data_IF_042881092646
#
_entry.id   IF_042881092646
#
_cell.length_a   1.000
_cell.length_b   1.000
_cell.length_c   1.000
_cell.angle_alpha   90.00
_cell.angle_beta   90.00
_cell.angle_gamma   90.00
#
_symmetry.space_group_name_H-M   'P 1'
#
loop_
_entity.id
_entity.type
_entity.pdbx_description
1 polymer ?
#
# COMPACT_ATOMS: atom_id res chain seq x y z
N UNK A 1 -11.45 11.84 21.25
CA UNK A 1 -10.35 11.07 21.56
C UNK A 1 -9.76 10.63 19.71
N UNK A 2 -9.06 10.55 19.32
CA UNK A 2 -8.29 10.37 18.10
C UNK A 2 -8.11 8.79 18.08
N UNK A 3 -8.30 7.48 17.61
CA UNK A 3 -8.14 6.66 17.36
C UNK A 3 -6.72 6.26 16.92
N UNK A 4 -5.81 5.49 17.41
CA UNK A 4 -4.32 5.16 17.35
C UNK A 4 -4.67 4.28 15.56
N UNK A 5 -3.40 4.53 15.19
CA UNK A 5 -3.53 3.72 13.85
C UNK A 5 -2.90 2.76 14.06
N UNK A 6 -3.22 1.62 14.06
CA UNK A 6 -2.45 0.30 13.93
C UNK A 6 -1.88 -0.24 13.25
N UNK A 7 -0.93 -0.81 12.41
CA UNK A 7 -0.04 -1.89 11.53
C UNK A 7 -0.40 -3.61 11.76
N UNK A 8 -0.94 -3.99 11.04
CA UNK A 8 -1.04 -5.39 10.97
C UNK A 8 -1.38 -6.57 10.09
N UNK A 9 -1.48 -7.25 9.37
CA UNK A 9 -1.31 -8.10 8.45
C UNK A 9 -2.75 -8.12 8.00
N UNK A 10 -2.53 -8.50 6.81
CA UNK A 10 -3.78 -8.64 6.22
C UNK A 10 -4.74 -9.33 6.23
N UNK A 11 -5.79 -9.75 6.77
CA UNK A 11 -6.97 -10.44 6.79
C UNK A 11 -7.97 -10.65 6.12
N UNK A 12 -8.57 -11.79 5.44
CA UNK A 12 -9.82 -11.77 4.74
C UNK A 12 -11.25 -10.88 5.01
N UNK A 13 -11.25 -10.75 6.32
CA UNK A 13 -11.93 -9.86 6.80
C UNK A 13 -11.79 -8.04 6.45
N UNK A 14 -10.36 -7.74 5.62
CA UNK A 14 -9.95 -6.35 5.40
C UNK A 14 -10.53 -6.93 3.64
N UNK A 15 -10.78 -7.84 3.13
CA UNK A 15 -10.34 -7.81 1.60
C UNK A 15 -11.43 -6.60 0.87
N UNK A 16 -12.43 -6.58 1.39
CA UNK A 16 -13.50 -5.43 0.73
C UNK A 16 -13.68 -4.12 0.46
N UNK A 17 -12.24 -3.74 2.63
CA UNK A 17 -12.00 -2.32 2.32
C UNK A 17 -10.80 -2.28 1.36
N UNK A 18 -9.91 -3.14 1.57
CA UNK A 18 -8.79 -2.79 0.65
C UNK A 18 -8.97 -3.00 -0.45
N UNK A 19 -10.31 -3.21 -1.30
CA UNK A 19 -10.51 -3.39 -2.89
C UNK A 19 -10.93 -1.91 -3.19
N UNK A 20 -11.64 -1.25 -1.84
CA UNK A 20 -12.09 -0.10 -2.32
C UNK A 20 -11.19 0.85 -2.34
N UNK A 21 -10.39 0.74 -1.34
CA UNK A 21 -9.29 1.41 -1.19
C UNK A 21 -8.38 2.26 -2.68
N UNK A 22 -8.15 0.30 -2.62
CA UNK A 22 -7.18 0.57 -4.67
C UNK A 22 -8.15 1.22 -5.65
N UNK A 23 -9.52 1.06 -5.42
CA UNK A 23 -10.03 1.41 -6.95
C UNK A 23 -10.24 2.70 -6.26
N UNK A 24 -10.30 3.52 -5.40
CA UNK A 24 -10.32 5.05 -5.09
C UNK A 24 -9.06 5.37 -5.31
N UNK A 25 -8.19 4.88 -4.80
CA UNK A 25 -6.54 6.42 -5.00
C UNK A 25 -6.68 6.03 -6.46
N UNK A 26 -6.79 4.97 -6.81
CA UNK A 26 -6.33 4.50 -8.60
C UNK A 26 -7.18 5.57 -9.58
N UNK A 27 -8.06 5.58 -9.35
CA UNK A 27 -9.59 6.17 -9.84
C UNK A 27 -8.82 7.95 -9.94
N UNK A 28 -8.48 8.47 -8.10
CA UNK A 28 -7.92 9.84 -8.23
C UNK A 28 -6.74 10.05 -8.87
N UNK A 29 -5.59 8.92 -9.01
CA UNK A 29 -4.39 9.60 -9.80
C UNK A 29 -4.62 9.49 -11.20
N UNK A 30 -6.00 8.92 -11.49
CA UNK A 30 -5.91 8.61 -13.58
C UNK A 30 -6.53 10.03 -13.51
N UNK A 31 -5.36 10.17 -15.07
CA UNK A 31 -5.73 11.43 -15.90
C UNK A 31 -7.03 11.61 -16.34
N UNK A 32 -7.65 12.60 -16.91
CA UNK A 32 -8.50 12.84 -17.31
C UNK A 32 -8.77 11.64 -18.86
N UNK A 33 -7.58 12.61 -19.77
CA UNK A 33 -7.59 11.48 -20.73
C UNK A 33 -6.93 10.18 -21.04
N UNK A 34 -6.32 9.14 -19.58
CA UNK A 34 -6.29 8.30 -19.60
C UNK A 34 -6.92 7.28 -18.88
N UNK A 35 -8.62 7.77 -18.57
CA UNK A 35 -9.60 7.02 -17.81
C UNK A 35 -9.52 5.84 -17.71
N UNK A 36 -9.73 5.20 -18.96
CA UNK A 36 -10.01 3.80 -19.80
C UNK A 36 -8.72 3.02 -19.80
N UNK A 37 -8.18 3.57 -19.78
CA UNK A 37 -6.85 2.94 -19.93
C UNK A 37 -6.32 2.28 -18.23
N UNK A 38 -7.01 3.27 -17.29
CA UNK A 38 -6.74 3.35 -15.93
C UNK A 38 -7.69 2.10 -15.42
N UNK A 39 -8.99 2.24 -16.03
CA UNK A 39 -10.17 1.50 -15.49
C UNK A 39 -9.82 0.06 -15.92
N UNK A 40 -9.02 -0.23 -17.40
CA UNK A 40 -8.63 -1.80 -17.72
C UNK A 40 -7.36 -2.22 -16.53
N UNK A 41 -6.33 -1.43 -16.15
CA UNK A 41 -5.26 -1.54 -15.34
C UNK A 41 -5.96 -1.91 -13.99
N UNK A 42 -7.07 -1.34 -13.67
CA UNK A 42 -7.74 -1.41 -12.13
C UNK A 42 -8.07 -2.79 -12.36
N UNK A 43 -8.90 -3.60 -13.35
CA UNK A 43 -9.91 -4.60 -13.66
C UNK A 43 -8.41 -5.71 -13.37
N UNK A 44 -7.44 -5.57 -14.37
CA UNK A 44 -6.48 -6.30 -14.04
C UNK A 44 -6.07 -6.89 -12.64
N UNK A 45 -5.58 -5.58 -12.01
CA UNK A 45 -4.91 -5.46 -11.33
C UNK A 45 -5.69 -6.31 -9.92
N UNK A 46 -7.37 -5.98 -10.05
CA UNK A 46 -8.26 -6.77 -8.96
C UNK A 46 -8.17 -8.31 -9.45
N UNK A 47 -8.17 -8.64 -10.89
CA UNK A 47 -8.04 -10.31 -10.84
C UNK A 47 -6.66 -10.65 -10.68
N UNK A 48 -5.80 -10.69 -10.54
CA UNK A 48 -4.51 -11.03 -10.61
C UNK A 48 -4.08 -10.71 -9.14
N UNK A 49 -4.35 -10.11 -8.48
CA UNK A 49 -3.59 -9.52 -7.31
C UNK A 49 -4.44 -9.21 -6.15
N UNK A 50 -5.47 -8.55 -6.57
CA UNK A 50 -5.89 -7.13 -5.09
C UNK A 50 -7.03 -8.66 -4.55
N UNK A 51 -7.94 -9.19 -5.37
CA UNK A 51 -8.82 -10.12 -4.85
C UNK A 51 -8.12 -11.47 -4.68
N UNK A 52 -7.14 -12.01 -4.89
CA UNK A 52 -6.38 -12.64 -4.10
C UNK A 52 -5.11 -12.74 -2.96
N UNK A 53 -5.19 -11.46 -2.55
CA UNK A 53 -4.08 -11.09 -2.07
C UNK A 53 -3.09 -12.08 -0.91
N UNK A 54 -3.44 -12.71 -0.23
CA UNK A 54 -2.43 -14.23 0.09
C UNK A 54 -2.09 -14.90 -0.57
N UNK A 55 -3.27 -15.24 -1.85
CA UNK A 55 -2.25 -16.46 -2.90
C UNK A 55 -1.05 -15.09 -3.68
N UNK A 56 -1.37 -14.26 -4.10
CA UNK A 56 -0.23 -13.23 -5.00
C UNK A 56 1.46 -13.14 -4.20
N UNK A 57 0.76 -12.79 -2.90
CA UNK A 57 2.19 -12.61 -1.70
C UNK A 57 2.99 -13.55 -1.43
N UNK A 58 1.51 -14.81 -0.79
CA UNK A 58 2.23 -16.07 -0.85
C UNK A 58 3.56 -16.51 -1.81
N UNK A 59 2.57 -16.52 -2.90
CA UNK A 59 3.89 -16.97 -4.05
C UNK A 59 5.19 -16.55 -4.46
N UNK A 60 5.24 -15.25 -3.56
CA UNK A 60 6.35 -14.50 -4.07
C UNK A 60 6.83 -14.26 -3.28
N UNK A 61 6.90 -14.83 -1.61
CA UNK A 61 8.12 -15.19 -1.02
C UNK A 61 7.49 -13.18 -0.08
N UNK A 62 6.85 -13.11 -0.04
CA UNK A 62 5.85 -11.60 0.55
C UNK A 62 4.99 -11.70 2.05
N UNK A 63 4.66 -10.42 1.74
CA UNK A 63 3.07 -10.28 2.53
C UNK A 63 2.54 -8.90 2.66
N UNK A 64 1.30 -8.56 2.95
CA UNK A 64 0.54 -7.38 2.60
C UNK A 64 0.17 -6.96 4.40
N UNK A 65 -0.19 -5.85 4.69
CA UNK A 65 -0.33 -5.43 5.52
C UNK A 65 -1.13 -4.40 5.44
N UNK A 66 -1.99 -3.69 6.63
CA UNK A 66 -3.18 -2.50 6.66
C UNK A 66 -3.04 -1.76 7.82
N UNK A 67 -2.86 -0.99 7.25
CA UNK A 67 -3.40 0.22 8.37
C UNK A 67 -4.75 0.41 8.64
N UNK A 68 -5.16 0.08 10.22
CA UNK A 68 -6.42 0.60 10.81
C UNK A 68 -6.24 1.48 11.57
N UNK A 69 -7.60 2.13 11.82
CA UNK A 69 -8.30 2.92 12.86
C UNK A 69 -9.53 2.36 12.66
N UNK A 70 -9.42 2.05 14.02
CA UNK A 70 -10.97 1.40 14.66
C UNK A 70 -10.96 0.12 13.73
N UNK A 71 -12.28 0.06 13.45
CA UNK A 71 -12.84 -1.05 12.06
C UNK A 71 -12.93 -0.40 10.57
N UNK A 72 -11.66 0.90 10.63
CA UNK A 72 -12.01 1.27 9.32
C UNK A 72 -10.04 0.94 9.11
N UNK A 73 -10.06 0.26 7.68
CA UNK A 73 -8.86 0.31 6.60
C UNK A 73 -8.56 1.69 6.34
N UNK A 74 -7.46 2.23 6.85
CA UNK A 74 -6.67 3.68 6.17
C UNK A 74 -5.68 3.74 5.33
N UNK A 75 -5.03 2.46 5.40
CA UNK A 75 -4.01 2.50 4.43
C UNK A 75 -3.93 1.09 4.11
N UNK A 76 -2.73 0.94 3.39
CA UNK A 76 -2.15 -0.71 2.76
C UNK A 76 -0.74 -0.31 2.16
N UNK A 77 -0.45 -1.60 2.54
CA UNK A 77 0.87 -1.99 1.47
C UNK A 77 1.26 -3.15 1.67
N UNK A 78 2.11 -3.57 0.38
CA UNK A 78 2.59 -4.93 0.04
C UNK A 78 4.24 -5.02 -0.37
N UNK A 79 4.97 -6.19 0.37
CA UNK A 79 6.02 -6.70 0.08
C UNK A 79 6.12 -7.95 -0.56
N UNK A 80 6.56 -7.87 -1.84
CA UNK A 80 7.46 -9.21 -2.92
C UNK A 80 8.66 -9.21 -2.88
N UNK A 81 8.94 -10.37 -2.87
CA UNK A 81 11.00 -10.57 -2.84
C UNK A 81 11.03 -10.07 -4.77
N UNK A 82 12.04 -9.80 -4.78
CA UNK A 82 12.95 -9.33 -5.83
C UNK A 82 14.10 -9.72 -6.26
N UNK A 83 14.75 -9.79 -5.33
CA UNK A 83 15.88 -10.92 -5.51
C UNK A 83 16.41 -11.37 -4.01
N UNK A 84 17.67 -12.23 -3.99
CA UNK A 84 18.06 -13.00 -2.54
C UNK A 84 17.99 -11.88 -1.51
N UNK A 85 18.36 -10.51 -2.15
CA UNK A 85 18.45 -9.45 -1.03
C UNK A 85 17.61 -7.91 -0.91
N UNK A 86 17.10 -8.40 -1.76
CA UNK A 86 16.01 -6.98 -1.93
C UNK A 86 14.39 -7.80 -1.82
N UNK A 87 13.52 -6.83 -1.45
CA UNK A 87 12.23 -6.46 -1.55
C UNK A 87 11.35 -5.56 -2.31
N UNK A 88 10.59 -5.42 -2.99
CA UNK A 88 9.65 -4.31 -3.83
C UNK A 88 8.73 -3.93 -2.56
N UNK A 89 8.74 -3.08 -2.37
CA UNK A 89 7.50 -2.03 -2.21
C UNK A 89 6.45 -1.67 -2.55
N UNK A 90 4.58 -2.41 -2.72
CA UNK A 90 4.07 -2.22 -3.65
C UNK A 90 2.76 -1.88 -3.09
N UNK A 91 1.86 -1.14 -3.64
CA UNK A 91 0.22 -0.31 -3.31
C UNK A 91 0.68 0.02 -1.58
N UNK A 92 1.31 0.72 -1.49
CA UNK A 92 1.06 1.75 -0.51
C UNK A 92 0.17 2.89 -0.96
N UNK A 93 -0.61 3.14 -0.04
CA UNK A 93 -1.70 3.71 -0.28
C UNK A 93 -2.42 4.21 0.96
N UNK A 94 -2.71 5.32 0.85
CA UNK A 94 -3.65 6.29 2.18
C UNK A 94 -4.92 6.71 1.78
N UNK A 95 -5.90 6.12 2.30
CA UNK A 95 -7.40 6.62 2.45
C UNK A 95 -6.69 8.44 2.29
N UNK A 96 -7.65 8.96 1.49
CA UNK A 96 -7.46 10.61 0.93
C UNK A 96 -8.48 11.12 2.15
N UNK A 97 -9.03 10.57 3.07
CA UNK A 97 -9.64 11.31 4.38
C UNK A 97 -8.91 11.33 5.22
N UNK A 98 -8.11 10.49 5.58
CA UNK A 98 -7.15 10.06 6.43
C UNK A 98 -5.58 10.92 6.36
N UNK A 99 -5.54 11.36 5.37
CA UNK A 99 -3.85 12.13 5.16
C UNK A 99 -4.01 13.10 6.68
N UNK A 100 -2.52 13.12 6.42
CA UNK A 100 -1.54 14.31 7.55
C UNK A 100 -2.04 13.40 9.02
N UNK A 101 -1.86 12.20 8.69
CA UNK A 101 -1.66 11.53 10.13
C UNK A 101 -0.50 10.67 10.16
N UNK A 102 0.42 10.81 9.64
CA UNK A 102 1.70 10.29 9.57
C UNK A 102 1.61 8.61 9.23
N UNK A 103 0.97 8.08 8.92
CA UNK A 103 0.41 6.51 8.16
C UNK A 103 1.31 6.00 7.29
N UNK A 104 1.91 6.73 6.46
CA UNK A 104 2.80 6.48 5.56
C UNK A 104 4.20 6.44 5.80
N UNK A 105 4.52 7.40 6.69
CA UNK A 105 5.59 7.21 7.25
C UNK A 105 5.45 5.99 8.18
N UNK A 106 4.45 5.77 8.95
CA UNK A 106 4.56 4.55 9.60
C UNK A 106 4.48 3.02 8.72
N UNK A 107 4.24 3.10 7.86
CA UNK A 107 3.96 2.20 6.44
C UNK A 107 5.32 1.89 6.15
N UNK A 108 6.12 3.15 6.04
CA UNK A 108 7.56 2.78 5.42
C UNK A 108 8.62 1.97 6.35
N UNK A 109 8.49 2.65 7.83
CA UNK A 109 9.04 2.20 8.96
C UNK A 109 9.07 1.01 9.27
N UNK A 110 7.65 0.31 8.93
CA UNK A 110 7.55 -1.12 9.25
C UNK A 110 7.75 -1.77 8.07
N UNK A 111 7.96 -1.67 6.76
CA UNK A 111 8.37 -2.08 5.66
C UNK A 111 9.91 -2.22 5.93
N UNK A 112 10.58 -1.00 6.35
CA UNK A 112 11.95 -1.28 6.70
C UNK A 112 12.59 -2.22 7.60
N UNK A 113 11.90 -1.73 8.90
CA UNK A 113 11.84 -3.24 9.74
C UNK A 113 11.56 -4.71 9.77
N UNK A 114 10.40 -4.87 8.76
CA UNK A 114 10.33 -6.13 8.10
C UNK A 114 11.25 -6.37 7.17
N UNK A 115 11.77 -5.84 6.51
CA UNK A 115 13.42 -5.95 5.46
C UNK A 115 14.14 -6.68 6.65
N UNK A 116 14.59 -6.15 7.85
CA UNK A 116 15.83 -6.37 8.69
C UNK A 116 15.24 -7.24 9.35
N UNK A 117 14.20 -7.97 9.66
CA UNK A 117 13.69 -8.95 10.53
C UNK A 117 13.85 -10.42 9.16
N UNK A 118 13.39 -10.09 8.33
CA UNK A 118 13.80 -11.28 6.97
C UNK A 118 15.81 -10.98 6.32
N UNK A 119 16.12 -10.54 7.26
CA UNK A 119 17.71 -10.18 6.67
C UNK A 119 17.63 -9.77 5.01
N UNK A 120 16.62 -9.30 4.73
CA UNK A 120 17.01 -8.40 3.56
C UNK A 120 17.26 -7.00 3.36
N UNK A 121 18.48 -7.03 2.85
CA UNK A 121 19.39 -5.50 2.37
C UNK A 121 19.07 -4.21 2.18
N UNK A 122 17.77 -4.72 1.15
CA UNK A 122 17.44 -3.63 0.21
C UNK A 122 15.76 -3.59 0.05
N UNK A 123 15.42 -2.76 0.09
CA UNK A 123 14.05 -2.13 -0.04
C UNK A 123 13.93 -1.19 -1.36
N UNK A 124 13.28 -1.92 -2.14
CA UNK A 124 13.22 -1.53 -3.46
C UNK A 124 11.62 -0.69 -3.83
N UNK A 125 11.83 0.62 -4.37
CA UNK A 125 10.29 0.97 -4.90
C UNK A 125 10.12 1.53 -6.47
N UNK A 126 9.14 0.79 -7.02
CA UNK A 126 9.11 1.40 -8.17
C UNK A 126 9.10 3.15 -8.30
N UNK A 127 9.05 3.50 -9.68
CA UNK A 127 8.98 5.05 -9.43
C UNK A 127 7.77 5.90 -9.31
N UNK A 128 6.64 4.96 -9.73
CA UNK A 128 5.19 5.00 -9.28
C UNK A 128 4.97 5.38 -7.65
N UNK A 129 5.66 3.95 -7.24
CA UNK A 129 5.35 3.91 -5.96
C UNK A 129 6.30 5.41 -4.86
N UNK A 130 7.52 5.47 -5.49
CA UNK A 130 8.55 6.76 -4.69
C UNK A 130 7.65 7.98 -4.96
N UNK A 131 6.78 8.38 -6.30
CA UNK A 131 6.41 9.27 -6.25
C UNK A 131 5.25 9.23 -5.43
N UNK A 132 4.05 8.50 -5.14
CA UNK A 132 3.20 8.37 -4.20
C UNK A 132 3.81 8.38 -3.19
N UNK A 133 4.70 7.20 -2.45
CA UNK A 133 5.49 7.88 -0.90
C UNK A 133 5.82 9.45 -0.72
N UNK A 134 6.29 9.75 -1.63
CA UNK A 134 6.86 11.33 -1.77
C UNK A 134 5.74 12.05 -1.73
N UNK A 135 4.85 11.97 -2.56
CA UNK A 135 3.35 13.16 -2.18
C UNK A 135 3.00 12.71 -0.72
N UNK A 136 2.31 11.45 -0.31
CA UNK A 136 2.41 10.90 1.03
C UNK A 136 2.51 11.90 2.22
N UNK A 137 3.89 11.72 1.97
CA UNK A 137 4.93 11.98 3.40
C UNK A 137 5.01 13.84 3.28
N UNK A 138 5.01 13.96 2.31
CA UNK A 138 4.57 16.06 1.81
C UNK A 138 3.62 16.23 2.73
N UNK A 139 2.39 15.32 2.30
CA UNK A 139 1.13 16.00 2.89
C UNK A 139 1.05 15.34 4.51
N UNK A 140 1.76 14.34 4.54
CA UNK A 140 1.11 13.99 6.17
C UNK A 140 2.59 14.79 6.97
N UNK A 141 3.39 15.87 6.05
CA UNK A 141 3.62 16.62 7.05
C UNK A 141 3.57 18.31 7.18
N UNK A 142 2.26 18.13 6.43
CA UNK A 142 1.66 19.79 6.29
C UNK A 142 1.76 20.25 5.30
N UNK A 143 2.61 19.81 4.43
CA UNK A 143 3.09 20.21 2.59
C UNK A 143 3.90 21.48 3.04
N UNK A 144 5.38 21.08 3.04
CA UNK A 144 6.28 22.32 3.61
C UNK A 144 6.38 23.06 2.06
#
# INVERSE_FOLDING_TARGET
MDEEVALRAFAERDAAQVRELFITVNRLLSPPDLRDAFEAYIERALTEEIDRIPAYYGERDGGFWVAVKGDKVVGTFGLERSSDDAMELRRMYVDPLARRQGIARQMLEFAENECRRRSVERLELSTAEIQYAAIALYKNTGGL
#
